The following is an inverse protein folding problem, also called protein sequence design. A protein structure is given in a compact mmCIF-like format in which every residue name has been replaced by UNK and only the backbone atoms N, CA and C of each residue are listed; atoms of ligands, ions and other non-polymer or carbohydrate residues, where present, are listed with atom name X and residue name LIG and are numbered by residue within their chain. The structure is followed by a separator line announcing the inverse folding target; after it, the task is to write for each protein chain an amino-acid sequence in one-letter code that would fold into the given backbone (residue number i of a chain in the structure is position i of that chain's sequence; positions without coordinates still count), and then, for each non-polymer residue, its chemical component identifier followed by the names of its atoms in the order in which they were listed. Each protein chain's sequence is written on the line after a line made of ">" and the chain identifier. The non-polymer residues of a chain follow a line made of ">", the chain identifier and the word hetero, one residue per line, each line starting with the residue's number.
data_IF_557699203223
#
_entry.id   IF_557699203223
#
_cell.length_a   1.000
_cell.length_b   1.000
_cell.length_c   1.000
_cell.angle_alpha   90.00
_cell.angle_beta   90.00
_cell.angle_gamma   90.00
#
_symmetry.space_group_name_H-M   'P 1'
#
loop_
_entity.id
_entity.type
_entity.pdbx_description
1 polymer ?
#
# COMPACT_ATOMS: atom_id res chain seq x y z
N UNK A 1 -50.69 -9.41 22.27
CA UNK A 1 -50.68 -7.82 21.85
C UNK A 1 -49.37 -7.66 22.13
N UNK A 2 -48.83 -7.57 21.15
CA UNK A 2 -47.16 -7.14 21.87
C UNK A 2 -47.41 -5.94 20.56
N UNK A 3 -47.35 -4.75 21.78
CA UNK A 3 -47.00 -3.31 21.78
C UNK A 3 -45.66 -3.49 20.89
N UNK A 4 -45.31 -2.60 19.62
CA UNK A 4 -44.19 -2.09 18.72
C UNK A 4 -43.36 -1.54 19.88
N UNK A 5 -42.06 -1.26 20.03
CA UNK A 5 -40.82 -1.09 20.80
C UNK A 5 -41.10 0.82 20.20
N UNK A 6 -41.61 1.72 20.61
CA UNK A 6 -41.21 2.87 20.36
C UNK A 6 -40.13 3.20 19.77
N UNK A 7 -40.09 4.02 18.48
CA UNK A 7 -38.95 4.23 17.91
C UNK A 7 -37.87 5.58 19.00
N UNK A 8 -37.00 5.31 19.17
CA UNK A 8 -36.17 6.10 20.25
C UNK A 8 -36.08 7.29 19.50
N UNK A 9 -36.52 8.51 19.47
CA UNK A 9 -36.03 9.59 18.74
C UNK A 9 -34.94 10.56 19.46
N UNK A 10 -34.88 10.18 20.40
CA UNK A 10 -33.28 10.98 20.99
C UNK A 10 -32.32 10.39 20.61
N UNK A 11 -32.09 9.23 19.48
CA UNK A 11 -31.06 8.36 19.05
C UNK A 11 -31.13 8.91 17.69
N UNK A 12 -31.95 9.12 17.15
CA UNK A 12 -32.64 10.19 15.65
C UNK A 12 -31.39 11.57 15.44
N UNK A 13 -32.01 12.23 16.29
CA UNK A 13 -31.37 13.29 17.25
C UNK A 13 -29.78 13.04 17.19
N UNK A 14 -29.36 12.29 17.28
CA UNK A 14 -27.69 12.05 18.13
C UNK A 14 -26.83 11.99 17.05
N UNK A 15 -27.77 10.95 16.17
CA UNK A 15 -27.15 10.47 14.55
C UNK A 15 -26.84 11.74 13.71
N UNK A 16 -27.85 12.28 13.64
CA UNK A 16 -28.36 13.60 12.93
C UNK A 16 -27.10 14.46 13.41
N UNK A 17 -27.33 14.94 14.54
CA UNK A 17 -26.11 15.90 14.95
C UNK A 17 -24.49 15.70 14.73
N UNK A 18 -23.55 13.55 15.36
CA UNK A 18 -22.77 13.67 14.71
C UNK A 18 -22.16 13.50 13.12
N UNK A 19 -23.70 13.04 12.09
CA UNK A 19 -22.94 13.06 11.29
C UNK A 19 -22.64 14.69 10.47
N UNK A 20 -23.92 15.73 10.91
CA UNK A 20 -23.33 17.15 10.57
C UNK A 20 -22.41 17.37 10.85
N UNK A 21 -21.83 17.34 12.18
CA UNK A 21 -20.52 17.57 12.96
C UNK A 21 -19.22 16.96 12.17
N UNK A 22 -19.40 15.77 11.65
CA UNK A 22 -18.29 14.71 10.48
C UNK A 22 -18.12 15.47 9.65
N UNK A 23 -19.53 16.09 9.25
CA UNK A 23 -19.75 16.84 7.66
C UNK A 23 -18.40 18.30 7.72
N UNK A 24 -18.86 18.87 8.50
CA UNK A 24 -18.56 20.19 8.91
C UNK A 24 -17.10 19.81 9.22
N UNK A 25 -16.55 18.78 9.85
CA UNK A 25 -15.30 18.41 10.08
C UNK A 25 -14.77 18.60 8.75
N UNK A 26 -15.03 17.34 7.89
CA UNK A 26 -14.72 17.57 6.00
C UNK A 26 -14.43 18.51 5.31
N UNK A 27 -15.45 19.32 5.66
CA UNK A 27 -15.46 20.66 5.08
C UNK A 27 -14.12 21.55 5.43
N UNK A 28 -14.40 21.43 6.71
CA UNK A 28 -13.39 22.70 7.13
C UNK A 28 -12.00 22.21 6.70
N UNK A 29 -11.73 20.83 7.40
CA UNK A 29 -10.84 20.01 6.11
C UNK A 29 -10.40 20.27 4.87
N UNK A 30 -11.86 20.63 4.21
CA UNK A 30 -11.14 20.60 3.15
C UNK A 30 -10.79 22.06 2.51
N UNK A 31 -10.83 22.93 2.89
CA UNK A 31 -10.19 24.20 3.02
C UNK A 31 -8.93 24.16 3.51
N UNK A 32 -8.44 23.54 3.79
CA UNK A 32 -7.05 24.05 4.57
C UNK A 32 -6.01 23.43 3.57
N UNK A 33 -4.96 24.27 3.21
CA UNK A 33 -3.77 23.96 2.41
C UNK A 33 -2.53 23.49 2.64
N UNK A 34 -2.67 22.56 3.90
CA UNK A 34 -1.90 22.18 4.63
C UNK A 34 -1.51 20.74 4.94
N UNK A 35 -0.39 19.90 5.04
CA UNK A 35 -0.66 18.73 5.96
C UNK A 35 -1.14 18.53 7.33
N UNK A 36 -2.32 17.67 7.48
CA UNK A 36 -2.83 17.00 7.98
C UNK A 36 -2.30 16.37 9.68
N UNK A 37 -2.69 17.57 10.57
CA UNK A 37 -2.16 16.67 12.01
C UNK A 37 -3.27 15.95 12.46
N UNK A 38 -4.17 15.71 12.10
CA UNK A 38 -5.01 14.29 12.32
C UNK A 38 -6.28 13.94 11.61
N UNK A 39 -5.36 13.16 10.17
CA UNK A 39 -6.38 12.57 9.59
C UNK A 39 -7.03 11.46 10.13
N UNK A 40 -6.54 11.07 11.37
CA UNK A 40 -7.13 9.74 12.24
C UNK A 40 -8.50 9.93 12.79
N UNK A 41 -8.00 11.56 13.52
CA UNK A 41 -9.17 11.71 13.95
C UNK A 41 -10.50 11.93 13.44
N UNK A 42 -9.93 12.54 11.88
CA UNK A 42 -11.62 13.12 10.74
C UNK A 42 -12.11 11.57 10.47
N UNK A 43 -11.19 10.08 10.44
CA UNK A 43 -11.58 8.99 10.05
C UNK A 43 -12.37 8.62 11.27
N UNK A 44 -11.83 8.97 12.36
CA UNK A 44 -12.42 8.32 13.66
C UNK A 44 -14.13 8.75 14.03
N UNK A 45 -14.05 10.15 13.64
CA UNK A 45 -15.27 10.71 14.12
C UNK A 45 -16.63 10.64 13.13
N UNK A 46 -15.83 10.36 11.52
CA UNK A 46 -16.54 9.85 10.28
C UNK A 46 -17.12 8.48 10.30
N UNK A 47 -16.64 7.42 11.22
CA UNK A 47 -16.72 6.24 11.42
C UNK A 47 -18.08 6.20 12.52
N UNK A 48 -17.94 6.89 13.70
CA UNK A 48 -18.56 6.56 14.95
C UNK A 48 -19.82 7.37 14.66
N UNK A 49 -20.40 8.73 13.62
CA UNK A 49 -20.84 9.52 13.14
C UNK A 49 -21.89 8.26 12.52
N UNK A 50 -21.39 7.50 11.44
CA UNK A 50 -21.77 6.04 10.41
C UNK A 50 -22.85 4.62 11.44
N UNK A 51 -21.95 5.23 12.40
CA UNK A 51 -22.18 3.77 13.08
C UNK A 51 -23.50 3.95 14.08
N UNK A 52 -23.35 5.32 14.62
CA UNK A 52 -24.49 6.08 15.46
C UNK A 52 -25.88 6.38 14.20
N UNK A 53 -25.53 6.43 12.94
CA UNK A 53 -26.45 6.14 12.26
C UNK A 53 -27.10 4.96 11.98
N UNK A 54 -26.40 4.10 12.01
CA UNK A 54 -26.64 2.64 11.67
C UNK A 54 -27.55 1.69 12.32
N UNK A 55 -26.99 2.00 13.86
CA UNK A 55 -27.55 2.06 15.57
C UNK A 55 -29.12 2.60 15.32
N UNK A 56 -29.61 3.73 15.11
CA UNK A 56 -30.52 4.63 15.19
C UNK A 56 -31.81 3.91 13.61
N UNK A 57 -30.66 3.28 12.78
CA UNK A 57 -31.71 2.83 11.65
C UNK A 57 -31.85 1.14 11.66
N UNK A 58 -31.00 0.71 12.68
CA UNK A 58 -31.31 -0.80 13.01
C UNK A 58 -32.39 -1.13 14.43
N UNK A 59 -32.85 -0.02 14.85
CA UNK A 59 -33.76 0.02 16.16
C UNK A 59 -35.05 -0.42 15.70
N UNK A 60 -35.39 -1.06 14.56
CA UNK A 60 -36.56 -1.89 14.15
C UNK A 60 -36.25 -3.35 14.09
N UNK A 61 -36.86 -4.64 15.07
CA UNK A 61 -36.80 -6.16 15.01
C UNK A 61 -37.37 -6.23 13.50
N UNK A 62 -36.18 -7.09 13.23
CA UNK A 62 -35.80 -7.96 12.28
C UNK A 62 -37.13 -8.47 11.36
N UNK A 63 -37.93 -7.69 10.50
CA UNK A 63 -39.10 -7.93 9.09
C UNK A 63 -38.49 -8.62 8.52
N UNK A 64 -38.85 -10.26 8.71
CA UNK A 64 -38.64 -10.93 7.52
C UNK A 64 -39.49 -10.28 5.81
N UNK A 65 -38.54 -10.30 5.32
CA UNK A 65 -39.49 -9.94 3.79
C UNK A 65 -40.76 -9.13 3.47
N UNK A 66 -40.42 -7.78 3.46
CA UNK A 66 -42.00 -7.42 2.71
C UNK A 66 -41.73 -6.31 2.05
N UNK A 67 -41.95 -5.60 0.58
CA UNK A 67 -42.30 -5.03 -0.23
C UNK A 67 -41.41 -3.55 -0.21
N UNK A 68 -40.73 -3.36 -1.27
CA UNK A 68 -39.83 -2.55 -1.37
C UNK A 68 -40.62 -1.12 -1.64
N UNK A 69 -41.92 -0.57 -1.58
CA UNK A 69 -43.18 0.02 -1.61
C UNK A 69 -43.28 0.58 -0.49
N UNK A 70 -42.95 0.65 0.44
CA UNK A 70 -43.08 1.63 2.04
C UNK A 70 -42.39 2.63 1.17
N UNK A 71 -43.06 3.81 1.98
CA UNK A 71 -42.51 5.22 1.94
C UNK A 71 -41.82 5.07 3.21
N UNK A 72 -40.19 5.30 3.29
CA UNK A 72 -39.62 6.03 4.47
C UNK A 72 -40.18 7.11 5.04
N UNK A 73 -39.61 6.91 6.43
CA UNK A 73 -40.39 7.75 7.54
C UNK A 73 -39.05 9.18 6.82
N UNK A 74 -39.80 10.67 6.31
CA UNK A 74 -38.70 11.96 6.26
C UNK A 74 -37.77 11.47 7.25
N UNK A 75 -37.32 11.38 8.28
CA UNK A 75 -36.83 11.73 9.28
C UNK A 75 -35.18 10.57 8.97
N UNK A 76 -35.77 9.22 8.38
CA UNK A 76 -34.94 7.85 8.07
C UNK A 76 -34.37 8.12 6.11
N UNK A 77 -35.25 8.87 5.64
CA UNK A 77 -34.97 9.30 4.62
C UNK A 77 -33.76 10.50 4.53
N UNK A 78 -33.67 11.62 5.96
CA UNK A 78 -33.19 12.52 5.70
C UNK A 78 -31.19 12.04 6.46
N UNK A 79 -31.54 10.88 7.46
CA UNK A 79 -30.12 10.58 7.64
C UNK A 79 -29.64 9.64 7.02
N UNK A 80 -30.49 9.23 5.82
CA UNK A 80 -29.60 8.20 4.71
C UNK A 80 -28.86 9.36 3.72
N UNK A 81 -30.20 10.21 3.61
CA UNK A 81 -29.36 11.31 2.67
C UNK A 81 -27.90 11.75 3.15
N UNK A 82 -27.85 12.42 4.31
CA UNK A 82 -26.81 12.76 4.93
C UNK A 82 -25.26 11.86 5.24
N UNK A 83 -25.61 11.00 5.82
CA UNK A 83 -24.98 9.87 6.06
C UNK A 83 -24.43 9.32 4.42
N UNK A 84 -25.19 9.38 3.45
CA UNK A 84 -24.69 9.80 1.95
C UNK A 84 -23.60 10.93 1.13
N UNK A 85 -24.39 11.87 1.65
CA UNK A 85 -23.21 12.94 1.63
C UNK A 85 -22.13 13.25 2.45
N UNK A 86 -21.91 12.84 3.83
CA UNK A 86 -20.90 12.38 4.75
C UNK A 86 -20.01 11.35 3.91
N UNK A 87 -20.15 10.48 3.41
CA UNK A 87 -19.93 9.35 2.87
C UNK A 87 -19.00 9.74 1.32
N UNK A 88 -19.81 10.52 0.51
CA UNK A 88 -19.75 11.02 -0.78
C UNK A 88 -18.67 12.30 -1.08
N UNK A 89 -18.79 13.22 0.17
CA UNK A 89 -17.41 14.14 0.64
C UNK A 89 -16.28 13.76 1.16
N UNK A 90 -16.35 12.41 1.81
CA UNK A 90 -15.27 11.90 1.98
C UNK A 90 -14.36 10.96 1.37
N UNK A 91 -15.64 10.48 0.47
CA UNK A 91 -14.67 9.41 -0.64
C UNK A 91 -14.31 10.68 -1.84
N UNK A 92 -14.46 11.58 -1.83
CA UNK A 92 -14.62 12.87 -2.72
C UNK A 92 -13.14 13.23 -2.30
N UNK A 93 -12.64 13.32 -0.96
CA UNK A 93 -11.61 14.05 -0.09
C UNK A 93 -10.54 13.21 -0.03
N UNK A 94 -10.52 11.45 0.73
CA UNK A 94 -9.93 10.71 0.36
C UNK A 94 -9.35 9.86 -0.43
N UNK A 95 -10.39 9.15 -1.26
CA UNK A 95 -9.84 8.54 -2.37
C UNK A 95 -10.91 7.00 -1.86
N UNK A 96 -11.88 6.40 -2.39
CA UNK A 96 -12.32 4.88 -1.85
C UNK A 96 -13.89 5.30 -2.09
N UNK A 97 -14.40 4.24 -2.61
CA UNK A 97 -15.56 3.91 -1.88
C UNK A 97 -16.02 3.25 -0.67
N UNK A 98 -17.35 3.66 0.08
CA UNK A 98 -18.02 2.96 1.07
C UNK A 98 -19.10 2.26 -0.15
N UNK A 99 -19.61 0.71 0.88
CA UNK A 99 -20.64 0.21 0.38
C UNK A 99 -21.72 -0.14 1.48
N UNK A 100 -22.74 -0.59 1.01
CA UNK A 100 -23.78 -0.70 2.06
C UNK A 100 -23.79 -2.19 1.82
N UNK A 101 -23.51 -3.12 3.01
CA UNK A 101 -23.75 -4.41 3.12
C UNK A 101 -25.16 -4.60 3.01
N UNK A 102 -25.89 -5.77 2.94
CA UNK A 102 -27.33 -6.50 3.11
C UNK A 102 -27.98 -6.47 4.89
N UNK A 103 -26.87 -6.11 5.48
CA UNK A 103 -27.45 -6.13 6.91
C UNK A 103 -27.51 -4.84 7.73
N UNK A 104 -27.78 -3.58 6.65
CA UNK A 104 -27.60 -2.31 7.22
C UNK A 104 -26.18 -1.96 8.01
N UNK A 105 -25.01 -2.73 7.82
CA UNK A 105 -23.47 -1.94 9.00
C UNK A 105 -23.09 -1.65 7.25
N UNK A 106 -22.74 -0.17 8.02
CA UNK A 106 -21.42 0.12 6.54
C UNK A 106 -20.08 -0.54 6.94
N UNK A 107 -19.78 -1.54 6.48
CA UNK A 107 -18.82 -1.99 6.12
C UNK A 107 -17.65 -1.47 5.45
N UNK A 108 -16.02 -1.38 5.97
CA UNK A 108 -15.45 -0.82 5.23
C UNK A 108 -14.65 -1.77 3.69
N UNK A 109 -16.06 -1.31 2.99
CA UNK A 109 -15.24 -1.83 1.33
C UNK A 109 -14.24 -0.77 1.13
N UNK A 110 -12.56 -1.69 0.76
CA UNK A 110 -11.94 -0.57 0.33
C UNK A 110 -12.01 -1.17 -1.11
N UNK A 111 -12.74 -0.40 -1.93
CA UNK A 111 -12.27 -0.39 -3.62
C UNK A 111 -13.36 -0.75 -4.18
N UNK A 112 -14.35 0.05 -4.73
CA UNK A 112 -15.09 -0.16 -5.89
C UNK A 112 -14.46 -1.32 -6.95
N UNK A 113 -15.61 -1.96 -7.51
CA UNK A 113 -16.18 -2.80 -8.32
C UNK A 113 -14.76 -2.95 -9.41
N UNK A 114 -13.94 -3.92 -8.55
CA UNK A 114 -12.90 -4.66 -9.61
C UNK A 114 -13.37 -6.17 -9.79
N UNK A 115 -14.25 -6.83 -10.12
CA UNK A 115 -14.94 -7.52 -10.66
C UNK A 115 -14.22 -9.14 -9.78
N UNK A 116 -14.45 -9.37 -8.54
CA UNK A 116 -14.02 -10.91 -8.06
C UNK A 116 -13.10 -10.67 -6.77
N UNK A 117 -13.22 -9.77 -6.03
CA UNK A 117 -12.56 -10.29 -4.85
C UNK A 117 -12.92 -10.06 -3.78
N UNK A 118 -13.26 -11.43 -2.73
CA UNK A 118 -13.59 -11.54 -1.12
C UNK A 118 -12.66 -11.60 -0.48
N UNK A 119 -12.49 -10.57 0.51
CA UNK A 119 -11.19 -10.69 1.79
C UNK A 119 -11.98 -11.48 2.58
N UNK A 120 -11.16 -12.37 3.06
CA UNK A 120 -11.31 -13.22 3.97
C UNK A 120 -11.17 -12.32 5.25
N UNK A 121 -11.17 -13.07 6.70
CA UNK A 121 -10.83 -13.00 7.40
C UNK A 121 -10.05 -13.54 8.36
N UNK A 122 -9.03 -13.70 7.59
CA UNK A 122 -7.67 -14.49 8.38
C UNK A 122 -7.20 -13.13 8.92
N UNK A 123 -6.30 -13.72 9.79
CA UNK A 123 -5.79 -13.18 10.94
C UNK A 123 -4.40 -12.00 11.05
N UNK A 124 -4.77 -10.76 11.07
CA UNK A 124 -3.50 -9.48 11.04
C UNK A 124 -2.25 -10.22 11.53
N UNK A 125 -1.69 -11.27 11.21
CA UNK A 125 -0.31 -11.66 11.29
C UNK A 125 0.63 -10.77 10.42
N UNK A 126 1.52 -9.93 10.69
CA UNK A 126 2.46 -9.62 9.69
C UNK A 126 3.04 -10.70 9.02
N UNK A 127 2.90 -10.04 7.25
CA UNK A 127 3.18 -11.17 6.77
C UNK A 127 4.42 -11.23 6.45
N UNK A 128 5.26 -11.30 7.65
CA UNK A 128 6.80 -11.93 7.05
C UNK A 128 6.68 -13.23 6.75
N UNK A 129 8.34 -12.98 5.31
CA UNK A 129 8.71 -14.23 4.42
C UNK A 129 10.11 -14.37 4.42
N UNK A 130 10.41 -15.85 5.70
CA UNK A 130 11.56 -15.93 5.42
C UNK A 130 12.79 -15.15 4.37
N UNK A 131 13.95 -15.04 4.28
CA UNK A 131 15.00 -14.63 3.47
C UNK A 131 15.11 -15.83 2.29
N UNK A 132 14.80 -17.13 2.77
CA UNK A 132 15.25 -18.34 2.36
C UNK A 132 13.54 -18.55 1.27
N UNK A 133 12.67 -18.10 1.43
CA UNK A 133 11.08 -18.20 0.72
C UNK A 133 10.99 -17.40 -0.12
N UNK A 134 11.99 -16.14 -0.37
CA UNK A 134 11.65 -14.96 -0.75
C UNK A 134 12.52 -15.58 -2.40
N UNK A 135 11.58 -15.34 -3.40
CA UNK A 135 12.26 -15.48 -4.84
C UNK A 135 13.15 -14.41 -5.26
N UNK A 136 13.88 -14.98 -5.88
CA UNK A 136 15.52 -14.96 -6.54
C UNK A 136 14.87 -14.30 -7.55
N UNK A 137 13.67 -14.20 -8.50
CA UNK A 137 13.60 -13.28 -9.62
C UNK A 137 13.06 -11.91 -9.04
N UNK A 138 13.46 -10.82 -9.41
CA UNK A 138 13.51 -9.44 -9.48
C UNK A 138 12.11 -9.02 -9.59
N UNK A 139 11.24 -8.24 -8.80
CA UNK A 139 10.18 -7.54 -9.16
C UNK A 139 10.07 -6.03 -9.58
N UNK A 140 9.48 -5.81 -10.91
CA UNK A 140 9.65 -4.97 -11.41
C UNK A 140 8.37 -4.27 -11.43
N UNK A 141 7.56 -3.13 -10.44
CA UNK A 141 6.61 -2.64 -10.00
C UNK A 141 6.69 -1.09 -11.29
N UNK A 142 5.32 -1.20 -11.91
CA UNK A 142 5.20 0.23 -12.43
C UNK A 142 4.07 0.90 -11.82
N UNK A 143 4.48 2.16 -11.94
CA UNK A 143 3.08 3.18 -11.81
C UNK A 143 2.86 4.40 -12.52
N UNK A 144 1.79 5.03 -13.54
CA UNK A 144 1.58 5.20 -14.66
C UNK A 144 0.37 6.11 -14.47
N UNK A 145 0.14 7.62 -14.64
CA UNK A 145 -0.87 8.16 -14.77
C UNK A 145 -1.53 7.96 -16.16
N UNK A 146 -2.66 7.95 -16.47
CA UNK A 146 -2.77 7.90 -17.95
C UNK A 146 -2.80 9.29 -18.96
N UNK A 147 -2.26 8.98 -19.84
CA UNK A 147 -1.63 10.29 -20.84
C UNK A 147 -0.04 10.38 -21.57
N UNK A 148 0.21 10.75 -22.00
CA UNK A 148 1.60 11.15 -22.48
C UNK A 148 3.16 10.75 -21.97
N UNK A 149 3.23 10.93 -20.60
CA UNK A 149 4.00 10.08 -19.56
C UNK A 149 3.71 8.72 -18.72
N UNK A 150 2.49 8.65 -18.84
CA UNK A 150 2.04 7.11 -18.78
C UNK A 150 2.80 5.81 -19.29
N UNK A 151 2.84 6.11 -20.85
CA UNK A 151 3.70 4.93 -21.67
C UNK A 151 4.86 5.01 -21.60
N UNK A 152 5.30 6.26 -20.77
CA UNK A 152 6.88 6.25 -20.85
C UNK A 152 7.66 5.28 -19.56
N UNK A 153 6.39 5.93 -18.00
CA UNK A 153 7.44 4.67 -17.64
C UNK A 153 6.85 3.05 -17.07
N UNK A 154 5.92 2.88 -18.09
CA UNK A 154 5.46 1.49 -18.35
C UNK A 154 6.56 0.87 -19.73
N UNK A 155 6.96 2.00 -20.19
CA UNK A 155 8.17 1.78 -21.32
C UNK A 155 9.63 1.73 -21.17
N UNK A 156 9.60 2.20 -20.06
CA UNK A 156 11.54 1.88 -18.86
C UNK A 156 10.83 1.02 -18.22
N UNK A 157 10.34 0.33 -17.54
CA UNK A 157 10.33 -0.38 -16.63
C UNK A 157 10.27 -2.25 -17.68
N UNK A 158 9.68 -1.61 -18.78
CA UNK A 158 9.43 -2.69 -19.79
C UNK A 158 11.14 -2.74 -20.48
N UNK A 159 11.42 -2.08 -20.76
CA UNK A 159 13.27 -1.87 -20.97
C UNK A 159 14.10 -2.74 -19.85
N UNK A 160 13.83 -1.98 -18.55
CA UNK A 160 14.78 -2.72 -17.30
C UNK A 160 14.22 -4.09 -17.39
N UNK A 161 13.47 -4.71 -17.46
CA UNK A 161 12.29 -6.04 -17.53
C UNK A 161 13.65 -7.13 -18.38
N UNK A 162 13.43 -6.05 -19.81
CA UNK A 162 14.47 -6.82 -20.96
C UNK A 162 15.94 -6.73 -20.62
N UNK A 163 16.56 -5.58 -19.74
CA UNK A 163 17.86 -6.08 -19.77
C UNK A 163 18.07 -6.68 -18.75
N UNK A 164 17.31 -6.96 -18.05
CA UNK A 164 17.54 -8.16 -16.59
C UNK A 164 17.53 -9.13 -17.44
N UNK A 165 16.96 -9.52 -18.51
CA UNK A 165 16.96 -11.15 -19.16
C UNK A 165 15.71 -11.30 -19.33
N UNK A 166 14.94 -10.54 -19.01
CA UNK A 166 13.33 -10.55 -19.64
C UNK A 166 12.45 -11.61 -18.37
N UNK A 167 11.14 -12.19 -18.96
CA UNK A 167 10.60 -12.56 -18.01
C UNK A 167 11.19 -14.10 -17.44
N UNK A 168 12.41 -14.43 -17.04
CA UNK A 168 13.19 -15.40 -17.00
C UNK A 168 13.71 -15.16 -15.00
N UNK A 169 14.27 -13.62 -15.46
CA UNK A 169 14.50 -13.27 -14.75
C UNK A 169 13.78 -12.33 -13.67
N UNK A 170 12.67 -11.49 -14.60
CA UNK A 170 12.08 -9.98 -13.51
C UNK A 170 10.73 -10.16 -13.80
N UNK A 171 9.81 -10.40 -12.89
CA UNK A 171 8.41 -10.28 -12.94
C UNK A 171 7.91 -8.62 -12.83
N UNK A 172 7.58 -8.32 -14.14
CA UNK A 172 6.95 -7.37 -14.77
C UNK A 172 5.34 -6.82 -14.19
N UNK A 173 5.40 -5.94 -13.21
CA UNK A 173 3.45 -5.47 -12.70
C UNK A 173 3.23 -4.50 -12.45
N UNK A 174 2.33 -4.10 -13.03
CA UNK A 174 1.83 -2.94 -12.75
C UNK A 174 1.16 -2.51 -11.24
N UNK A 175 1.28 -1.21 -10.83
CA UNK A 175 1.29 -1.41 -9.11
C UNK A 175 -0.12 -1.36 -8.62
N UNK A 176 -1.64 -1.84 -9.32
CA UNK A 176 -2.62 -1.06 -9.06
C UNK A 176 -2.98 -2.28 -8.58
N UNK A 177 -2.46 -3.74 -8.96
CA UNK A 177 -2.60 -4.90 -8.30
C UNK A 177 -1.71 -5.75 -7.63
N UNK A 178 -0.66 -4.77 -6.39
CA UNK A 178 0.28 -5.02 -6.12
C UNK A 178 -0.44 -4.42 -4.51
N UNK A 179 0.20 -5.06 -3.24
CA UNK A 179 0.15 -4.91 -1.61
C UNK A 179 1.51 -4.86 -0.99
N UNK A 180 1.67 -4.35 -0.26
CA UNK A 180 3.17 -4.71 0.32
C UNK A 180 3.56 -6.18 0.66
N UNK A 181 2.46 -7.04 1.15
CA UNK A 181 2.53 -8.32 1.42
C UNK A 181 2.88 -8.74 -0.30
N UNK A 182 2.83 -8.39 -1.55
CA UNK A 182 3.49 -9.27 -2.46
C UNK A 182 5.27 -8.85 -2.79
N UNK A 183 5.02 -7.62 -1.96
CA UNK A 183 6.47 -7.01 -2.25
C UNK A 183 7.70 -8.28 -1.27
N UNK A 184 6.86 -8.01 0.08
CA UNK A 184 7.99 -9.27 1.07
C UNK A 184 8.26 -11.36 0.26
N UNK A 185 7.48 -11.09 -0.60
CA UNK A 185 7.57 -12.36 -1.41
C UNK A 185 9.46 -12.13 -2.09
N UNK A 186 9.77 -10.81 -2.43
CA UNK A 186 10.88 -10.66 -3.38
C UNK A 186 12.39 -10.30 -2.82
N UNK A 187 13.30 -10.56 -2.68
CA UNK A 187 14.34 -10.13 -2.37
C UNK A 187 14.84 -8.92 -2.88
N UNK A 188 14.46 -8.46 -4.06
CA UNK A 188 14.77 -7.69 -5.10
C UNK A 188 13.93 -6.78 -5.70
N UNK A 189 13.45 -5.68 -5.43
CA UNK A 189 12.16 -4.86 -5.78
C UNK A 189 12.56 -3.45 -6.40
N UNK A 190 12.25 -3.29 -7.97
CA UNK A 190 12.49 -1.98 -8.72
C UNK A 190 11.38 -1.64 -9.33
N UNK A 191 10.87 -0.17 -9.28
CA UNK A 191 9.97 0.78 -8.65
C UNK A 191 10.56 1.56 -9.99
N UNK A 192 9.33 2.02 -10.58
CA UNK A 192 9.68 2.75 -11.71
C UNK A 192 8.03 3.53 -11.75
N UNK A 193 7.71 4.85 -11.31
CA UNK A 193 6.78 5.54 -11.12
C UNK A 193 6.69 7.28 -11.51
N UNK A 194 5.64 7.51 -11.78
CA UNK A 194 5.40 9.20 -11.98
C UNK A 194 4.73 9.66 -10.78
N UNK A 195 5.24 11.32 -10.44
CA UNK A 195 3.89 11.64 -9.63
C UNK A 195 3.06 12.72 -10.32
N UNK A 196 2.04 12.92 -9.71
CA UNK A 196 0.95 12.98 -10.36
C UNK A 196 0.55 14.10 -9.49
N UNK A 197 0.05 15.21 -9.89
CA UNK A 197 -0.79 16.74 -9.66
C UNK A 197 -0.09 17.25 -8.40
N UNK A 198 -0.79 17.46 -7.40
CA UNK A 198 0.18 18.13 -6.35
C UNK A 198 1.01 17.19 -5.19
N UNK A 199 2.16 16.54 -5.84
CA UNK A 199 2.68 14.77 -5.39
C UNK A 199 1.86 14.02 -5.17
N UNK A 200 1.35 13.46 -5.51
CA UNK A 200 0.19 12.62 -5.10
C UNK A 200 0.74 11.38 -5.95
N UNK A 201 0.34 9.85 -5.70
CA UNK A 201 0.55 8.75 -6.61
C UNK A 201 -0.01 9.18 -7.85
N UNK A 202 0.08 8.65 -9.05
CA UNK A 202 -0.46 8.07 -10.03
C UNK A 202 -1.86 7.08 -9.86
N UNK A 203 -3.12 7.07 -10.04
CA UNK A 203 -4.12 6.71 -10.31
C UNK A 203 -4.14 5.09 -9.71
N UNK A 204 -3.08 4.73 -10.65
CA UNK A 204 -2.25 3.02 -11.03
C UNK A 204 -1.91 2.84 -9.66
N UNK A 205 -1.12 3.67 -8.40
CA UNK A 205 -0.55 3.47 -7.45
C UNK A 205 -1.15 4.08 -6.40
N UNK A 206 -2.37 4.55 -6.24
CA UNK A 206 -3.17 5.50 -4.60
C UNK A 206 -3.50 4.27 -3.90
N UNK A 207 -4.03 3.12 -4.54
CA UNK A 207 -4.14 1.97 -3.86
C UNK A 207 -3.18 0.66 -2.94
N UNK A 208 -2.02 1.15 -3.81
CA UNK A 208 -0.63 0.29 -2.85
C UNK A 208 -0.01 1.13 -2.22
N UNK A 209 -0.21 2.75 -2.29
CA UNK A 209 0.57 4.05 -1.63
C UNK A 209 -0.43 3.85 -0.24
N UNK A 210 -1.62 3.88 -0.35
CA UNK A 210 -2.24 3.92 0.55
C UNK A 210 -2.06 2.29 2.06
N UNK A 211 -1.91 1.50 1.36
CA UNK A 211 -1.63 0.02 1.81
C UNK A 211 -0.65 0.61 2.34
N UNK A 212 0.82 0.82 1.73
CA UNK A 212 2.28 0.62 2.16
C UNK A 212 2.34 1.74 3.40
N UNK A 213 0.89 2.85 3.67
CA UNK A 213 1.22 4.09 4.82
C UNK A 213 0.27 3.28 5.92
N UNK A 214 -1.30 2.86 5.71
CA UNK A 214 -1.50 1.91 6.46
C UNK A 214 -0.37 0.84 7.23
N UNK A 215 0.76 0.16 6.62
CA UNK A 215 1.26 -0.60 7.06
C UNK A 215 2.19 -0.17 7.98
N UNK A 216 2.88 0.88 7.79
CA UNK A 216 3.93 1.85 8.55
C UNK A 216 3.36 2.13 9.11
N UNK A 217 2.49 3.30 9.50
CA UNK A 217 1.88 3.26 10.64
C UNK A 217 1.53 2.34 11.67
N UNK A 218 1.01 1.08 11.01
CA UNK A 218 0.85 -0.32 11.96
C UNK A 218 2.25 -0.35 12.45
N UNK A 219 3.23 -0.18 12.08
CA UNK A 219 4.72 -0.85 12.68
C UNK A 219 5.16 0.15 13.84
N UNK A 220 5.02 1.44 13.30
CA UNK A 220 5.20 2.76 14.41
C UNK A 220 4.70 2.43 16.07
N UNK A 221 3.08 2.03 15.83
CA UNK A 221 1.87 2.09 17.01
C UNK A 221 2.86 0.85 17.59
N UNK A 222 3.17 -0.70 17.24
CA UNK A 222 3.95 -1.68 18.22
C UNK A 222 5.08 -1.26 18.04
N UNK A 223 5.89 0.01 18.12
CA UNK A 223 7.19 0.07 18.23
C UNK A 223 7.03 0.78 19.91
N UNK A 224 5.94 1.82 20.09
CA UNK A 224 6.06 2.31 21.14
C UNK A 224 5.73 1.21 22.07
N UNK A 225 5.52 0.29 21.98
CA UNK A 225 4.86 -0.74 23.07
C UNK A 225 5.75 -1.69 23.40
N UNK A 226 7.33 -2.10 22.68
CA UNK A 226 7.66 -2.70 22.43
C UNK A 226 9.32 -2.50 22.61
N UNK A 227 9.76 -1.35 23.64
CA UNK A 227 10.85 -0.70 23.57
C UNK A 227 12.07 -1.25 24.60
N UNK A 228 11.69 -2.72 24.35
CA UNK A 228 13.06 -3.36 24.66
C UNK A 228 14.02 -4.42 23.70
N UNK A 229 13.46 -4.36 22.47
CA UNK A 229 14.22 -5.04 21.33
C UNK A 229 14.73 -4.94 20.45
N UNK A 230 15.67 -4.53 20.11
CA UNK A 230 16.42 -3.97 18.79
C UNK A 230 15.63 -5.43 17.67
N UNK A 231 14.36 -5.23 17.46
CA UNK A 231 13.82 -5.84 16.77
C UNK A 231 13.65 -4.93 14.79
N UNK A 232 14.82 -4.61 14.42
CA UNK A 232 14.64 -4.80 12.65
C UNK A 232 14.36 -6.30 12.19
N UNK A 233 14.29 -7.47 12.76
CA UNK A 233 13.47 -8.74 12.50
C UNK A 233 11.98 -8.66 12.20
N UNK A 234 11.47 -7.91 12.83
CA UNK A 234 9.90 -7.96 13.03
C UNK A 234 9.47 -7.56 11.74
N UNK A 235 10.08 -6.57 10.95
CA UNK A 235 9.42 -5.91 9.72
C UNK A 235 9.18 -6.94 8.82
N UNK A 236 8.06 -5.79 8.14
CA UNK A 236 7.35 -7.06 7.20
C UNK A 236 7.87 -6.62 5.58
N UNK A 237 9.20 -6.08 5.15
CA UNK A 237 9.93 -5.80 4.37
C UNK A 237 11.33 -6.05 5.14
N UNK A 238 11.59 -6.20 5.87
CA UNK A 238 12.91 -6.72 6.19
C UNK A 238 13.99 -7.97 5.17
N UNK A 239 14.96 -7.63 4.82
CA UNK A 239 15.33 -8.41 3.86
C UNK A 239 15.04 -8.42 2.23
N UNK A 240 14.09 -7.26 2.31
CA UNK A 240 13.66 -6.68 0.80
C UNK A 240 14.73 -5.20 0.38
N UNK A 241 15.36 -5.80 -0.78
CA UNK A 241 15.64 -4.70 -0.94
C UNK A 241 14.69 -3.64 -2.50
N UNK A 242 14.70 -2.50 -1.94
CA UNK A 242 14.53 -1.66 -3.04
C UNK A 242 15.06 -0.73 -4.08
N UNK A 243 14.88 -0.62 -5.09
CA UNK A 243 15.47 0.74 -5.66
C UNK A 243 14.38 1.52 -6.57
N UNK A 244 13.96 2.66 -6.50
CA UNK A 244 12.66 3.81 -7.22
C UNK A 244 13.62 4.85 -8.13
N UNK A 245 13.23 4.51 -9.33
CA UNK A 245 13.41 5.71 -10.07
C UNK A 245 11.86 6.37 -10.49
N UNK A 246 11.64 7.63 -10.55
CA UNK A 246 10.51 8.75 -10.58
C UNK A 246 10.53 9.51 -11.60
N UNK A 247 9.94 9.50 -12.15
CA UNK A 247 9.53 10.73 -13.38
C UNK A 247 8.58 11.86 -13.12
N UNK A 248 9.13 12.88 -13.20
CA UNK A 248 9.40 13.83 -12.59
C UNK A 248 9.70 15.35 -13.32
N UNK A 249 8.25 15.99 -13.16
CA UNK A 249 8.44 17.93 -13.78
C UNK A 249 8.93 18.67 -13.08
N UNK A 250 10.16 19.29 -13.18
CA UNK A 250 10.98 20.30 -12.56
C UNK A 250 10.31 21.19 -12.53
N UNK A 251 8.94 21.59 -13.23
CA UNK A 251 8.21 23.25 -13.17
C UNK A 251 7.15 22.82 -11.90
N UNK A 252 6.95 21.75 -11.46
CA UNK A 252 6.58 20.99 -10.17
C UNK A 252 6.41 21.68 -9.04
N UNK A 253 5.72 22.01 -7.91
CA UNK A 253 6.33 22.61 -6.68
C UNK A 253 6.44 21.12 -5.88
N UNK A 254 5.72 20.26 -5.63
CA UNK A 254 5.65 18.94 -5.66
C UNK A 254 6.72 18.02 -5.83
N UNK A 255 8.30 18.25 -6.13
CA UNK A 255 8.75 17.76 -7.35
C UNK A 255 9.00 16.13 -6.54
N UNK A 256 8.95 15.27 -7.00
CA UNK A 256 8.92 13.65 -7.08
C UNK A 256 8.32 13.71 -5.41
N UNK A 257 7.60 13.98 -4.75
CA UNK A 257 6.75 13.70 -3.53
C UNK A 257 6.85 12.24 -3.33
N UNK A 258 5.75 11.84 -4.00
CA UNK A 258 5.39 10.18 -4.43
C UNK A 258 6.54 9.30 -3.92
N UNK A 259 7.60 9.70 -5.13
CA UNK A 259 8.57 8.29 -5.12
C UNK A 259 9.34 8.45 -4.02
N UNK A 260 9.59 9.87 -3.43
CA UNK A 260 10.71 10.07 -2.05
C UNK A 260 10.12 9.44 -0.63
N UNK A 261 8.66 10.21 -1.00
CA UNK A 261 7.71 9.29 0.41
C UNK A 261 7.25 8.12 0.42
N UNK A 262 7.44 7.33 -0.84
CA UNK A 262 6.76 5.93 -1.29
C UNK A 262 8.78 5.31 -0.55
N UNK A 263 9.65 5.95 -1.24
CA UNK A 263 10.93 5.41 -0.24
C UNK A 263 10.83 5.30 1.17
N UNK A 264 10.33 6.28 1.88
CA UNK A 264 10.69 6.37 3.29
C UNK A 264 9.31 5.82 4.19
N UNK A 265 8.48 5.25 3.07
CA UNK A 265 7.60 4.50 3.94
C UNK A 265 7.91 2.98 3.83
N UNK A 266 8.61 2.48 2.57
CA UNK A 266 8.91 0.78 2.30
C UNK A 266 10.32 1.26 3.28
N UNK A 267 11.48 2.04 3.67
CA UNK A 267 12.28 1.78 4.68
C UNK A 267 11.88 1.87 6.05
N UNK A 268 10.52 2.31 6.65
CA UNK A 268 9.77 2.06 7.57
C UNK A 268 9.46 0.65 7.89
N UNK A 269 8.68 0.11 6.67
CA UNK A 269 8.53 -1.46 6.53
C UNK A 269 9.62 -2.12 6.43
N UNK A 270 10.97 -1.55 6.79
CA UNK A 270 12.23 -2.99 6.74
C UNK A 270 12.85 -2.72 5.61
N UNK A 271 12.23 -2.35 4.42
CA UNK A 271 12.98 -2.39 3.33
C UNK A 271 14.03 -1.60 3.11
N UNK A 272 15.49 -2.34 3.01
CA UNK A 272 16.56 -1.90 2.43
C UNK A 272 16.72 -1.06 1.29
N UNK A 273 17.08 0.15 1.25
CA UNK A 273 17.59 0.82 -0.35
C UNK A 273 19.07 0.18 -1.17
N UNK A 274 18.59 -0.28 -1.93
CA UNK A 274 19.75 -1.14 -3.19
C UNK A 274 20.35 0.29 -3.83
N UNK A 275 19.71 0.91 -4.30
CA UNK A 275 20.22 2.44 -5.07
C UNK A 275 19.25 3.55 -4.48
N UNK A 276 19.99 4.74 -4.02
CA UNK A 276 19.65 6.13 -4.47
C UNK A 276 17.88 6.45 -5.18
N UNK A 277 17.05 6.59 -4.67
CA UNK A 277 15.97 7.17 -5.41
C UNK A 277 16.76 8.43 -6.72
N UNK A 278 16.50 7.65 -8.18
CA UNK A 278 16.52 8.75 -8.77
C UNK A 278 15.37 9.52 -9.54
N UNK A 279 15.53 10.81 -9.88
CA UNK A 279 14.73 11.75 -10.43
C UNK A 279 14.74 11.32 -12.29
N UNK A 280 14.16 11.57 -13.38
CA UNK A 280 13.93 11.75 -14.63
C UNK A 280 13.17 12.71 -14.64
N UNK A 281 13.89 13.58 -15.20
CA UNK A 281 12.64 14.81 -15.21
C UNK A 281 12.47 15.49 -17.00
N UNK A 282 11.06 15.57 -17.04
CA UNK A 282 10.02 15.60 -17.67
C UNK A 282 10.88 16.93 -18.97
N UNK A 283 11.29 18.13 -18.04
CA UNK A 283 11.60 19.09 -18.95
C UNK A 283 13.01 19.00 -19.42
N UNK A 284 14.09 18.50 -19.12
CA UNK A 284 15.02 18.45 -20.18
C UNK A 284 15.33 17.21 -21.38
N UNK A 285 16.19 17.55 -21.86
CA UNK A 285 16.09 16.89 -23.50
C UNK A 285 15.91 15.64 -23.13
N UNK A 286 15.27 15.20 -24.28
CA UNK A 286 15.20 13.34 -24.45
C UNK A 286 16.46 12.21 -24.25
N UNK A 287 17.40 12.90 -24.67
CA UNK A 287 18.93 12.48 -24.67
C UNK A 287 19.15 12.39 -23.13
N UNK A 288 19.37 13.75 -22.09
CA UNK A 288 19.30 13.34 -21.12
C UNK A 288 18.99 12.48 -19.72
N UNK A 289 17.71 12.37 -20.41
CA UNK A 289 16.79 11.53 -19.63
C UNK A 289 16.57 10.07 -20.04
N UNK A 290 16.83 9.79 -21.07
CA UNK A 290 17.35 8.05 -21.32
C UNK A 290 18.85 8.33 -20.85
N UNK A 291 19.81 8.91 -20.56
CA UNK A 291 21.07 8.98 -20.18
C UNK A 291 21.08 8.79 -18.54
N UNK A 292 20.48 9.52 -17.91
CA UNK A 292 19.52 9.40 -16.56
C UNK A 292 19.68 8.25 -16.08
N UNK A 293 18.50 7.44 -16.77
CA UNK A 293 17.59 6.25 -16.84
C UNK A 293 18.71 4.97 -16.75
N UNK A 294 19.69 5.47 -18.11
CA UNK A 294 20.29 4.23 -18.52
C UNK A 294 21.18 4.06 -17.44
N UNK A 295 22.13 5.25 -16.92
CA UNK A 295 23.08 5.06 -15.52
C UNK A 295 22.56 4.25 -14.41
N UNK A 296 21.43 4.61 -14.00
CA UNK A 296 20.66 3.69 -12.95
C UNK A 296 20.18 2.45 -13.34
N UNK A 297 19.75 1.84 -14.66
CA UNK A 297 19.81 0.69 -14.80
C UNK A 297 20.94 0.09 -14.72
N UNK A 298 22.00 0.44 -15.56
CA UNK A 298 23.67 -0.17 -15.64
C UNK A 298 24.00 -0.79 -14.35
N UNK A 299 23.64 0.44 -13.36
CA UNK A 299 24.12 0.15 -11.79
C UNK A 299 23.18 -1.00 -11.35
N UNK A 300 21.74 -1.23 -11.82
CA UNK A 300 21.05 -2.50 -11.33
C UNK A 300 21.37 -3.51 -12.01
N UNK A 301 21.84 -3.93 -13.31
CA UNK A 301 22.69 -4.93 -13.98
C UNK A 301 23.65 -5.46 -13.48
N UNK A 302 24.46 -4.25 -13.03
CA UNK A 302 26.08 -4.31 -12.26
C UNK A 302 25.65 -5.31 -10.69
N UNK A 303 24.76 -5.07 -10.08
CA UNK A 303 24.50 -5.15 -8.51
C UNK A 303 23.75 -6.65 -9.03
N UNK A 304 23.05 -7.07 -10.03
CA UNK A 304 22.09 -7.96 -10.28
C UNK A 304 23.17 -9.72 -10.82
N UNK A 305 24.51 -9.01 -11.49
CA UNK A 305 25.53 -9.96 -11.41
C UNK A 305 26.01 -10.58 -10.30
N UNK A 306 26.72 -9.31 -9.82
CA UNK A 306 27.51 -9.74 -8.53
C UNK A 306 26.74 -10.77 -7.64
N UNK A 307 25.27 -10.03 -7.26
CA UNK A 307 24.45 -11.03 -6.23
C UNK A 307 24.39 -12.32 -6.96
N UNK A 308 24.21 -12.53 -8.53
CA UNK A 308 24.37 -14.13 -8.71
C UNK A 308 25.95 -14.67 -8.52
N UNK A 309 26.61 -13.89 -8.75
CA UNK A 309 28.19 -14.19 -8.29
C UNK A 309 28.41 -14.81 -6.83
N UNK A 310 28.19 -14.62 -6.26
CA UNK A 310 28.10 -14.26 -4.60
C UNK A 310 27.32 -15.58 -4.17
N UNK A 311 25.78 -15.96 -4.82
CA UNK A 311 24.73 -16.98 -4.64
C UNK A 311 25.89 -18.45 -5.26
N UNK A 312 26.33 -17.86 -6.78
CA UNK A 312 27.08 -19.43 -6.83
C UNK A 312 28.44 -19.88 -6.04
N UNK A 313 29.25 -18.91 -5.70
CA UNK A 313 30.06 -19.19 -5.11
C UNK A 313 29.78 -19.68 -3.62
N UNK A 314 28.90 -18.65 -2.80
CA UNK A 314 28.01 -19.68 -1.67
C UNK A 314 27.43 -21.06 -1.79
N UNK A 315 26.78 -21.35 -2.77
CA UNK A 315 26.42 -22.62 -3.36
C UNK A 315 27.65 -23.49 -3.67
N UNK A 316 28.83 -23.41 -4.24
CA UNK A 316 29.80 -23.97 -4.54
C UNK A 316 30.88 -24.55 -2.94
N UNK A 317 30.93 -23.71 -2.24
CA UNK A 317 31.99 -23.75 -0.78
C UNK A 317 30.58 -24.89 0.12
N UNK A 318 29.08 -24.30 -0.17
CA UNK A 318 28.57 -25.63 0.73
C UNK A 318 28.33 -26.75 -0.17
N UNK A 319 28.89 -27.05 -1.33
CA UNK A 319 28.66 -28.35 -1.74
C UNK A 319 30.32 -28.86 -2.03
N UNK A 320 31.16 -27.78 -1.39
CA UNK A 320 32.35 -28.40 -1.27
C UNK A 320 32.39 -28.96 0.17
N UNK A 321 31.77 -29.68 0.89
CA UNK A 321 32.12 -29.64 2.15
C UNK A 321 33.25 -29.75 2.94
N UNK A 322 32.73 -30.33 4.65
CA UNK A 322 33.76 -30.40 5.29
C UNK A 322 34.77 -31.19 4.96
N UNK A 323 35.98 -30.97 3.79
CA UNK A 323 36.96 -32.00 3.67
C UNK A 323 37.36 -32.41 5.02
N UNK A 324 37.12 -33.96 5.66
CA UNK A 324 37.47 -34.62 6.81
C UNK A 324 39.05 -34.59 6.56
N UNK A 325 39.85 -33.67 7.06
CA UNK A 325 41.58 -34.40 6.88
C UNK A 325 41.25 -35.08 7.72
N UNK A 326 41.81 -36.62 6.93
CA UNK A 326 42.65 -37.85 7.85
C UNK A 326 43.69 -37.72 8.25
N UNK A 327 43.21 -36.81 8.83
CA UNK A 327 45.09 -36.95 9.61
C UNK A 327 46.02 -38.55 9.80
N UNK A 328 46.72 -38.38 8.89
CA UNK A 328 47.21 -39.59 8.35
C UNK A 328 48.48 -39.55 9.12
N UNK A 329 48.03 -40.44 10.32
CA UNK A 329 49.01 -40.38 11.75
C UNK A 329 50.19 -41.16 10.54
N UNK A 330 51.33 -41.05 10.41
CA UNK A 330 52.58 -41.59 9.85
C UNK A 330 53.02 -42.03 10.94
N UNK A 331 52.81 -42.82 11.73
CA UNK A 331 54.02 -43.50 12.39
C UNK A 331 55.83 -44.22 11.92
N UNK A 332 56.33 -43.31 12.21
CA UNK A 332 57.96 -43.56 11.91
C UNK A 332 58.32 -44.36 13.11
N UNK A 333 58.33 -45.45 12.22
CA UNK A 333 59.21 -46.75 13.54
C UNK A 333 60.50 -46.73 13.20
N UNK A 334 61.10 -46.18 14.57
CA UNK A 334 62.68 -45.87 14.72
C UNK A 334 63.15 -47.26 15.62
N UNK A 335 64.35 -47.89 14.87
CA UNK A 335 64.77 -49.13 15.22
C UNK A 335 65.12 -49.03 16.55
#
# INVERSE_FOLDING_TARGET
>A
SHSLPAVNNDKIGQAIDSLQSALHLIKAASNQSGPWVDARHLLDETVAALDDAGLALQCQPARKSVDMTKQLNPDEHYIRELADEVVNTRQRFLGGSLIHDTDGIWTKSVYGECDGFSFGTETDELYRVPDEEKKEKALIVYASQNGTTGGTTKTFAKHLCKSLGGDTYCDLRNMSGIMAKDLAMYKRVYIVCNTSGLGRPPCDGEVFYSHVQLEAMRCQENLEDLAIGDGDEEKPLAGTSVAIAVWVDSSSPDYAKFGLGLTEELVSLGASTALKTITVDEQKVKLEQKQTFKEWESTIIEMEKESTIIEMEKERLMASGPRRRTSKTIATSAA
#
